data_IF_657050225909
#
_entry.id   IF_657050225909
#
_cell.length_a   1.000
_cell.length_b   1.000
_cell.length_c   1.000
_cell.angle_alpha   90.00
_cell.angle_beta   90.00
_cell.angle_gamma   90.00
#
_symmetry.space_group_name_H-M   'P 1'
#
loop_
_entity.id
_entity.type
_entity.pdbx_description
1 polymer ?
#
# COMPACT_ATOMS: atom_id res chain seq x y z
N UNK A 1 -6.38 19.74 5.37
CA UNK A 1 -5.11 19.37 4.56
C UNK A 1 -5.11 18.48 3.92
N UNK A 2 -5.30 18.55 2.37
CA UNK A 2 -6.01 17.76 1.83
C UNK A 2 -4.56 17.08 0.96
N UNK A 3 -4.25 15.71 0.35
CA UNK A 3 -3.38 15.30 -0.45
C UNK A 3 -3.78 15.19 -1.84
N UNK A 4 -3.47 15.70 -3.19
CA UNK A 4 -3.82 15.55 -4.27
C UNK A 4 -2.43 15.35 -5.33
N UNK A 5 -3.05 14.54 -6.08
CA UNK A 5 -1.93 14.15 -7.39
C UNK A 5 -2.25 15.12 -8.55
N UNK A 6 -1.42 16.02 -8.99
CA UNK A 6 -1.88 17.33 -9.62
C UNK A 6 -0.96 16.98 -10.83
N UNK A 7 -1.37 16.77 -11.88
CA UNK A 7 -0.79 16.38 -13.41
C UNK A 7 0.58 17.58 -13.53
N UNK A 8 2.00 17.70 -13.70
CA UNK A 8 2.43 18.62 -14.11
C UNK A 8 2.52 19.14 -15.23
N UNK A 9 2.41 18.51 -16.35
CA UNK A 9 2.13 18.78 -17.70
C UNK A 9 0.99 19.80 -18.06
N UNK A 10 -0.16 19.76 -17.38
CA UNK A 10 -1.34 21.09 -17.73
C UNK A 10 -2.20 21.01 -15.99
N UNK A 11 -1.44 20.69 -14.68
CA UNK A 11 -1.98 21.22 -13.52
C UNK A 11 -3.16 21.22 -12.95
N UNK A 12 -3.93 19.79 -13.83
CA UNK A 12 -5.18 19.36 -13.75
C UNK A 12 -4.60 18.58 -12.77
N UNK A 13 -5.92 18.51 -11.55
CA UNK A 13 -5.91 17.83 -10.49
C UNK A 13 -6.50 16.37 -10.87
N UNK A 14 -6.11 15.16 -10.65
CA UNK A 14 -6.30 14.11 -11.46
C UNK A 14 -6.91 13.37 -10.20
N UNK A 15 -6.46 12.99 -8.76
CA UNK A 15 -7.09 12.72 -7.64
C UNK A 15 -6.58 13.13 -6.51
N UNK A 16 -7.32 13.41 -5.40
CA UNK A 16 -7.19 13.64 -4.13
C UNK A 16 -7.56 12.56 -2.95
N UNK A 17 -6.94 12.89 -1.64
CA UNK A 17 -6.93 11.47 -0.77
C UNK A 17 -7.14 12.28 0.73
N UNK A 18 -8.21 11.57 0.91
CA UNK A 18 -8.96 12.07 2.49
C UNK A 18 -7.56 11.56 3.53
N UNK A 19 -6.91 12.91 4.35
CA UNK A 19 -6.16 12.00 5.76
C UNK A 19 -6.53 11.20 6.31
N UNK A 20 -6.16 10.29 7.28
CA UNK A 20 -5.80 9.42 7.91
C UNK A 20 -6.51 10.36 9.41
N UNK A 21 -7.01 10.35 10.16
CA UNK A 21 -7.65 10.69 11.78
C UNK A 21 -6.55 9.94 12.45
N UNK A 22 -6.53 10.58 13.57
CA UNK A 22 -5.84 10.08 14.80
C UNK A 22 -5.67 8.46 15.51
N UNK A 23 -7.48 8.44 15.43
CA UNK A 23 -7.32 7.20 16.44
C UNK A 23 -7.14 5.83 14.67
N UNK A 24 -7.37 6.36 13.70
CA UNK A 24 -7.35 5.31 12.58
C UNK A 24 -5.88 5.05 12.43
N UNK A 25 -4.69 6.05 12.45
CA UNK A 25 -3.62 6.11 12.63
C UNK A 25 -3.40 5.18 13.13
N UNK A 26 -3.81 5.38 14.70
CA UNK A 26 -3.54 4.27 16.20
C UNK A 26 -3.91 2.78 15.60
N UNK A 27 -5.13 2.85 15.11
CA UNK A 27 -5.61 1.00 14.80
C UNK A 27 -4.38 0.49 13.63
N UNK A 28 -4.31 1.49 12.70
CA UNK A 28 -3.19 1.28 12.01
C UNK A 28 -2.12 0.39 12.29
N UNK A 29 -1.12 1.29 13.07
CA UNK A 29 0.30 1.31 13.98
C UNK A 29 -0.14 -0.80 14.61
N UNK A 30 -1.34 -0.69 15.56
CA UNK A 30 -1.73 -1.73 16.25
C UNK A 30 -1.52 -3.02 15.00
N UNK A 31 -2.15 -2.48 14.12
CA UNK A 31 -2.43 -3.73 13.12
C UNK A 31 -1.47 -4.22 12.43
N UNK A 32 -0.20 -3.26 12.23
CA UNK A 32 1.13 -3.41 11.95
C UNK A 32 2.00 -4.26 12.92
N UNK A 33 2.03 -3.77 13.92
CA UNK A 33 2.56 -4.55 14.93
C UNK A 33 1.93 -6.39 15.13
N UNK A 34 0.59 -6.56 14.88
CA UNK A 34 -0.10 -7.73 15.33
C UNK A 34 0.71 -8.40 13.74
N UNK A 35 0.47 -7.93 13.29
CA UNK A 35 0.69 -8.66 11.28
C UNK A 35 2.54 -9.01 11.38
N UNK A 36 3.59 -8.30 12.45
CA UNK A 36 4.76 -8.59 12.07
C UNK A 36 4.73 -9.57 13.02
N UNK A 37 3.93 -9.28 14.42
CA UNK A 37 4.52 -10.76 14.61
C UNK A 37 3.80 -11.86 14.66
N UNK A 38 3.26 -12.26 13.26
CA UNK A 38 3.16 -13.56 12.64
C UNK A 38 3.97 -13.94 11.81
N UNK A 39 4.20 -12.62 10.92
CA UNK A 39 5.14 -12.21 9.64
C UNK A 39 6.53 -12.67 9.99
N UNK A 40 7.19 -12.40 10.95
CA UNK A 40 8.33 -12.93 11.40
C UNK A 40 8.81 -14.18 11.68
N UNK A 41 7.44 -15.21 12.20
CA UNK A 41 7.51 -16.64 11.87
C UNK A 41 7.03 -17.08 10.51
N UNK A 42 6.35 -16.46 9.80
CA UNK A 42 6.23 -17.12 8.38
C UNK A 42 7.44 -17.43 7.68
N UNK A 43 7.26 -18.67 6.64
CA UNK A 43 8.90 -18.98 5.90
C UNK A 43 9.18 -18.51 5.18
N UNK A 44 9.74 -18.31 4.97
CA UNK A 44 10.63 -17.63 3.63
C UNK A 44 10.06 -18.61 2.07
N UNK A 45 9.45 -19.63 1.96
CA UNK A 45 8.80 -20.06 0.92
C UNK A 45 7.32 -19.43 0.59
N UNK A 46 6.51 -18.95 2.03
CA UNK A 46 5.73 -18.29 1.85
C UNK A 46 5.45 -16.59 1.35
N UNK A 47 6.58 -16.37 1.79
CA UNK A 47 6.80 -14.78 1.71
C UNK A 47 7.26 -14.20 -0.23
N UNK A 48 8.25 -15.62 -0.53
CA UNK A 48 8.67 -15.73 -1.46
C UNK A 48 7.46 -15.78 -2.85
N UNK A 49 6.62 -17.08 -2.40
CA UNK A 49 5.47 -17.34 -3.77
C UNK A 49 4.54 -15.76 -3.41
N UNK A 50 4.14 -14.69 -2.42
CA UNK A 50 3.40 -13.45 -2.77
C UNK A 50 3.80 -12.59 -3.04
N UNK A 51 5.63 -12.25 -3.04
CA UNK A 51 6.04 -11.56 -3.91
C UNK A 51 6.44 -11.83 -4.91
N UNK A 52 6.63 -12.96 -5.91
CA UNK A 52 6.46 -13.49 -7.08
C UNK A 52 4.74 -13.25 -7.54
N UNK A 53 3.80 -13.57 -7.15
CA UNK A 53 2.34 -13.25 -6.90
C UNK A 53 2.49 -11.73 -7.48
N UNK A 54 2.48 -10.90 -6.37
CA UNK A 54 2.86 -9.20 -7.18
C UNK A 54 3.62 -8.74 -8.30
N UNK A 55 4.67 -9.77 -8.37
CA UNK A 55 5.92 -9.16 -9.61
C UNK A 55 4.13 -9.85 -10.69
N UNK A 56 3.70 -10.84 -10.93
CA UNK A 56 2.76 -11.35 -12.11
C UNK A 56 1.91 -10.33 -12.25
N UNK A 57 1.23 -9.66 -10.94
CA UNK A 57 0.02 -8.86 -11.31
C UNK A 57 0.72 -7.54 -11.48
N UNK A 58 1.13 -6.49 -11.25
CA UNK A 58 2.51 -5.37 -11.68
C UNK A 58 2.35 -5.75 -12.90
N UNK A 59 2.96 -7.27 -13.83
CA UNK A 59 3.31 -7.32 -15.31
C UNK A 59 2.20 -7.10 -15.83
N UNK A 60 0.94 -7.73 -15.36
CA UNK A 60 -0.20 -7.72 -15.95
C UNK A 60 -1.05 -6.43 -16.21
N UNK A 61 -0.48 -5.56 -15.29
CA UNK A 61 -1.82 -4.25 -15.15
C UNK A 61 -0.45 -3.15 -15.47
N UNK A 62 -0.14 -3.36 -16.01
CA UNK A 62 1.72 -2.49 -16.91
C UNK A 62 1.09 -1.45 -18.01
N UNK A 63 -0.13 -2.56 -19.03
CA UNK A 63 -0.72 -1.54 -19.71
C UNK A 63 -1.89 -1.22 -19.98
N UNK A 64 -2.74 -1.25 -18.86
CA UNK A 64 -3.79 -0.63 -17.94
C UNK A 64 -3.36 0.66 -17.41
#
# INVERSE_FOLDING_TARGET
>A
MIIRTVNPANEAVLSEYTLLEENQMSSLIEAGHLTFCVWRKTPFSQRKQLMLNLAKLLEKKKVD
#
